data_IF_973961574932
#
_entry.id   IF_973961574932
#
_cell.length_a   1.000
_cell.length_b   1.000
_cell.length_c   1.000
_cell.angle_alpha   90.00
_cell.angle_beta   90.00
_cell.angle_gamma   90.00
#
_symmetry.space_group_name_H-M   'P 1'
#
loop_
_entity.id
_entity.type
_entity.pdbx_description
1 polymer ?
#
# COMPACT_ATOMS: atom_id res chain seq x y z
N UNK A 1 12.24 13.74 19.51
CA UNK A 1 10.35 13.76 19.10
C UNK A 1 10.28 14.66 17.86
N UNK A 2 10.75 15.86 17.70
CA UNK A 2 10.45 16.94 16.44
C UNK A 2 11.50 16.33 15.21
N UNK A 3 12.64 15.49 15.05
CA UNK A 3 13.22 15.03 13.95
C UNK A 3 12.50 13.83 12.97
N UNK A 4 11.43 13.72 13.37
CA UNK A 4 10.45 12.44 12.51
C UNK A 4 9.68 13.16 11.86
N UNK A 5 8.82 14.45 12.16
CA UNK A 5 8.21 14.65 11.44
C UNK A 5 8.05 16.15 10.35
N UNK A 6 9.67 16.53 10.26
CA UNK A 6 10.44 17.54 9.58
C UNK A 6 10.45 16.88 8.63
N UNK A 7 10.66 15.39 7.99
CA UNK A 7 11.50 14.55 6.84
C UNK A 7 10.35 14.59 6.20
N UNK A 8 9.04 14.77 6.33
CA UNK A 8 7.90 14.72 5.82
C UNK A 8 6.98 15.84 5.01
N UNK A 9 7.68 16.69 4.47
CA UNK A 9 6.60 17.88 3.68
C UNK A 9 6.64 16.84 2.67
N UNK A 10 5.12 17.75 2.55
CA UNK A 10 4.17 16.99 1.18
C UNK A 10 5.17 17.68 0.45
N UNK A 11 6.18 17.42 -0.46
CA UNK A 11 6.78 17.87 -1.52
C UNK A 11 6.48 17.86 -2.92
N UNK A 12 6.53 18.77 -4.04
CA UNK A 12 5.58 18.46 -5.07
C UNK A 12 6.38 17.18 -5.85
N UNK A 13 7.75 16.34 -5.23
CA UNK A 13 7.89 15.36 -5.61
C UNK A 13 6.65 13.74 -5.43
N UNK A 14 6.07 14.02 -3.90
CA UNK A 14 5.03 13.34 -3.50
C UNK A 14 4.02 13.42 -4.02
N UNK A 15 3.84 14.34 -4.57
CA UNK A 15 1.92 14.50 -5.18
C UNK A 15 2.45 13.52 -7.24
N UNK A 16 3.90 14.13 -7.32
CA UNK A 16 3.93 13.51 -8.81
C UNK A 16 3.89 12.25 -8.47
N UNK A 17 4.66 11.56 -7.32
CA UNK A 17 4.40 9.39 -6.84
C UNK A 17 2.86 9.62 -7.10
N UNK A 18 2.22 10.08 -5.73
CA UNK A 18 0.88 9.91 -6.10
C UNK A 18 0.03 9.54 -7.35
N UNK A 19 0.19 10.67 -8.12
CA UNK A 19 -0.43 11.17 -9.64
C UNK A 19 0.15 9.54 -10.04
N UNK A 20 1.37 9.48 -10.44
CA UNK A 20 1.93 8.11 -11.27
C UNK A 20 1.56 6.85 -10.80
N UNK A 21 1.54 6.71 -9.44
CA UNK A 21 0.64 5.70 -8.92
C UNK A 21 -0.94 5.46 -9.15
N UNK A 22 -1.53 6.65 -8.90
CA UNK A 22 -3.12 6.60 -9.56
C UNK A 22 -3.25 6.31 -10.95
N UNK A 23 -2.01 6.82 -12.02
CA UNK A 23 -2.13 6.59 -13.18
C UNK A 23 -1.95 4.95 -13.45
N UNK A 24 -0.86 4.29 -12.76
CA UNK A 24 -0.26 2.96 -12.69
C UNK A 24 -1.40 2.39 -12.23
N UNK A 25 -2.30 2.30 -11.54
CA UNK A 25 -3.14 1.86 -10.94
C UNK A 25 -4.62 1.83 -12.16
N UNK A 26 -5.17 2.49 -12.49
CA UNK A 26 -6.10 2.66 -13.67
C UNK A 26 -5.76 1.63 -15.26
N UNK A 27 -4.36 2.07 -15.67
CA UNK A 27 -3.89 1.67 -16.17
C UNK A 27 -3.12 0.18 -16.33
N UNK A 28 -3.49 -0.46 -15.10
CA UNK A 28 -3.00 -1.93 -14.65
C UNK A 28 -4.38 -2.28 -14.96
N UNK A 29 -5.54 -1.53 -14.23
CA UNK A 29 -6.88 -2.30 -13.89
C UNK A 29 -7.49 -2.49 -15.53
N UNK A 30 -6.89 -1.60 -16.51
CA UNK A 30 -8.03 -1.48 -17.83
C UNK A 30 -7.10 -2.92 -18.60
N UNK A 31 -5.55 -2.79 -18.30
CA UNK A 31 -5.02 -4.28 -18.87
C UNK A 31 -5.24 -5.66 -18.45
N UNK A 32 -5.46 -5.13 -17.25
CA UNK A 32 -5.67 -6.40 -16.58
C UNK A 32 -7.17 -7.63 -16.82
N UNK A 33 -8.38 -6.47 -16.88
CA UNK A 33 -9.56 -6.55 -17.35
C UNK A 33 -10.20 -6.85 -18.85
N UNK A 34 -8.97 -6.45 -19.88
CA UNK A 34 -8.80 -6.53 -21.20
C UNK A 34 -7.90 -8.49 -21.54
N UNK A 35 -6.91 -8.42 -20.95
CA UNK A 35 -6.13 -9.55 -20.40
C UNK A 35 -6.66 -10.58 -20.35
N UNK A 36 -7.64 -10.93 -19.03
CA UNK A 36 -9.03 -11.68 -18.73
C UNK A 36 -9.66 -11.71 -19.67
N UNK A 37 -10.33 -10.89 -20.74
CA UNK A 37 -11.45 -11.54 -21.72
C UNK A 37 -10.88 -12.19 -22.89
N UNK A 38 -9.53 -12.27 -23.38
CA UNK A 38 -8.99 -12.96 -24.21
C UNK A 38 -8.67 -14.42 -23.37
N UNK A 39 -9.31 -15.63 -24.58
CA UNK A 39 -9.56 -16.94 -24.41
C UNK A 39 -7.66 -17.40 -24.32
N UNK A 40 -7.38 -17.44 -22.78
CA UNK A 40 -5.79 -17.69 -23.02
C UNK A 40 -5.49 -17.92 -21.83
N UNK A 41 -5.18 -18.86 -21.07
CA UNK A 41 -4.83 -19.46 -19.69
C UNK A 41 -3.89 -18.70 -19.04
N UNK A 42 -4.27 -17.91 -18.24
CA UNK A 42 -3.28 -16.71 -17.78
C UNK A 42 -3.98 -16.60 -16.22
N UNK A 43 -2.63 -16.28 -15.09
CA UNK A 43 -2.71 -16.26 -13.99
C UNK A 43 -3.19 -14.59 -13.70
N UNK A 44 -4.29 -14.69 -12.45
CA UNK A 44 -4.72 -13.61 -11.72
C UNK A 44 -3.95 -13.21 -10.72
N UNK A 45 -3.37 -13.83 -10.13
CA UNK A 45 -2.65 -13.35 -9.14
C UNK A 45 -1.85 -12.60 -8.68
N UNK A 46 -0.61 -12.49 -9.58
CA UNK A 46 0.14 -11.11 -9.94
C UNK A 46 -0.39 -9.55 -10.19
N UNK A 47 -0.99 -9.39 -10.76
CA UNK A 47 -1.97 -8.37 -11.25
C UNK A 47 -2.68 -7.52 -10.36
N UNK A 48 -3.15 -8.79 -9.63
CA UNK A 48 -4.27 -7.97 -8.17
C UNK A 48 -3.53 -8.07 -7.39
N UNK A 49 -2.07 -8.49 -7.03
CA UNK A 49 -1.44 -8.34 -5.68
C UNK A 49 -0.74 -7.22 -5.89
N UNK A 50 -0.51 -6.62 -7.39
CA UNK A 50 0.51 -5.14 -7.71
C UNK A 50 -0.64 -4.27 -7.97
N UNK A 51 -1.97 -4.37 -8.07
CA UNK A 51 -3.06 -3.62 -7.76
C UNK A 51 -3.56 -3.13 -6.78
N UNK A 52 -3.19 -4.09 -5.33
CA UNK A 52 -3.65 -4.00 -4.47
C UNK A 52 -2.38 -3.33 -3.71
N UNK A 53 -1.28 -3.62 -4.08
CA UNK A 53 0.60 -2.94 -3.56
C UNK A 53 0.35 -1.28 -3.51
N UNK A 54 -0.19 -0.84 -4.76
CA UNK A 54 -0.38 0.59 -5.45
C UNK A 54 -1.16 1.01 -4.48
N UNK A 55 -2.57 0.10 -3.94
CA UNK A 55 -3.31 1.03 -3.29
C UNK A 55 -3.45 1.14 -2.05
N UNK A 56 -2.55 0.01 -1.62
CA UNK A 56 -2.07 0.19 0.12
C UNK A 56 -1.09 1.32 0.15
N UNK A 57 -0.03 0.89 -0.64
CA UNK A 57 1.19 2.46 -0.35
C UNK A 57 0.02 3.63 -0.53
N UNK A 58 -0.71 3.79 -1.54
CA UNK A 58 -1.48 5.64 -1.43
C UNK A 58 -2.10 5.70 0.05
N UNK A 59 -2.70 4.67 0.22
CA UNK A 59 -3.29 4.85 1.70
C UNK A 59 -2.02 5.01 2.95
N UNK A 60 -1.30 4.61 3.05
CA UNK A 60 -0.04 4.75 4.05
C UNK A 60 0.75 5.83 3.84
N UNK A 61 0.90 6.58 2.45
CA UNK A 61 1.11 8.32 2.22
C UNK A 61 0.53 9.17 2.97
N UNK A 62 -0.93 8.59 2.46
CA UNK A 62 -2.42 9.37 3.07
C UNK A 62 -2.17 9.54 4.41
N UNK A 63 -2.53 8.36 5.30
CA UNK A 63 -2.49 8.24 6.45
C UNK A 63 -0.99 8.75 7.27
N UNK A 64 -0.18 8.86 6.64
CA UNK A 64 1.54 9.73 7.10
C UNK A 64 1.42 11.22 6.93
N UNK A 65 0.56 11.47 6.04
CA UNK A 65 0.26 12.81 5.70
C UNK A 65 -1.24 13.53 6.63
N UNK A 66 -1.93 12.59 6.74
CA UNK A 66 -3.02 12.69 8.27
C UNK A 66 -2.52 12.77 9.40
N UNK A 67 -1.28 12.20 9.80
CA UNK A 67 -1.01 11.61 10.92
C UNK A 67 0.24 13.09 11.55
N UNK A 68 0.96 14.14 10.63
CA UNK A 68 1.57 14.59 10.49
C UNK A 68 0.54 16.32 10.37
N UNK A 69 -0.66 16.14 9.69
CA UNK A 69 -1.31 17.47 10.08
C UNK A 69 -2.15 17.49 11.57
N UNK A 70 -2.15 16.19 12.17
CA UNK A 70 -2.85 15.93 13.48
C UNK A 70 -2.20 15.96 14.42
N UNK A 71 -0.33 16.37 14.68
CA UNK A 71 0.65 16.43 15.12
C UNK A 71 0.24 16.62 16.61
N UNK A 72 -0.87 17.65 16.76
CA UNK A 72 -1.27 18.52 17.75
C UNK A 72 -2.41 17.56 18.98
N UNK A 73 -2.16 16.61 18.92
CA UNK A 73 -3.36 15.73 19.52
C UNK A 73 -2.28 14.75 20.80
N UNK A 74 -2.38 14.71 21.79
CA UNK A 74 -1.22 14.09 22.81
C UNK A 74 -1.13 13.01 23.06
N UNK A 75 -2.65 11.97 22.18
CA UNK A 75 -2.83 11.11 21.92
C UNK A 75 -2.34 9.99 21.02
N UNK A 76 -1.87 10.83 19.97
CA UNK A 76 -0.83 9.97 18.72
C UNK A 76 0.10 10.32 18.79
N UNK A 77 1.61 11.09 19.63
CA UNK A 77 2.49 11.36 20.02
C UNK A 77 3.15 9.94 20.57
N UNK A 78 1.87 9.73 21.56
CA UNK A 78 1.88 8.47 22.27
C UNK A 78 1.92 6.87 21.92
N UNK A 79 1.09 6.90 20.99
CA UNK A 79 1.11 5.90 20.17
C UNK A 79 2.51 5.84 19.24
N UNK A 80 3.61 6.84 18.67
CA UNK A 80 4.66 6.62 18.22
C UNK A 80 5.59 6.44 19.33
N UNK A 81 6.43 5.13 18.73
CA UNK A 81 7.35 5.10 19.82
C UNK A 81 8.72 5.79 18.83
N UNK A 82 9.63 6.63 19.66
CA UNK A 82 10.48 7.63 19.09
C UNK A 82 11.52 6.98 18.94
N UNK A 83 11.85 5.94 18.30
CA UNK A 83 12.57 4.66 17.39
C UNK A 83 12.68 4.32 16.39
N UNK A 84 10.99 4.38 15.81
CA UNK A 84 10.71 3.81 14.93
C UNK A 84 10.14 4.73 14.03
N UNK A 85 9.50 4.68 12.50
CA UNK A 85 8.69 5.55 12.10
C UNK A 85 7.51 5.43 12.37
N UNK A 86 6.40 5.85 12.66
CA UNK A 86 5.13 6.07 13.34
C UNK A 86 4.19 5.29 12.12
N UNK A 87 4.20 5.15 11.24
CA UNK A 87 3.70 4.51 10.21
C UNK A 87 4.55 3.95 9.17
N UNK A 88 4.32 3.10 8.30
CA UNK A 88 5.18 2.30 7.42
C UNK A 88 4.48 1.98 6.44
N UNK A 89 4.96 2.95 5.23
CA UNK A 89 4.03 2.72 3.97
C UNK A 89 4.29 1.32 3.10
N UNK A 90 5.16 0.68 3.11
CA UNK A 90 5.59 -0.40 2.99
C UNK A 90 4.55 -1.76 3.71
N UNK A 91 4.20 -1.64 4.73
CA UNK A 91 3.43 -2.40 5.65
C UNK A 91 2.43 -2.03 5.02
N UNK A 92 1.39 -1.50 4.84
CA UNK A 92 0.37 -0.73 3.91
C UNK A 92 0.30 -1.41 3.05
N UNK A 93 1.75 -1.17 2.12
CA UNK A 93 1.30 -1.68 0.50
C UNK A 93 0.91 -3.57 0.89
N UNK A 94 1.82 -4.11 1.79
CA UNK A 94 1.69 -5.31 2.10
C UNK A 94 0.20 -6.12 2.34
N UNK A 95 -0.53 -5.16 2.87
CA UNK A 95 -1.97 -5.49 3.90
C UNK A 95 -2.76 -5.04 2.43
N UNK A 96 -2.79 -4.59 1.83
CA UNK A 96 -3.38 -4.25 0.31
C UNK A 96 -2.87 -5.15 -0.33
N UNK A 97 -1.95 -5.28 -0.69
CA UNK A 97 -1.72 -6.57 -1.44
C UNK A 97 -2.39 -7.75 -1.26
N UNK A 98 -2.12 -8.27 0.23
CA UNK A 98 -3.41 -9.38 0.93
C UNK A 98 -5.31 -9.13 0.49
N UNK A 99 -5.12 -8.22 0.95
CA UNK A 99 -6.94 -7.43 0.46
C UNK A 99 -7.14 -7.76 -0.80
N UNK A 100 -6.75 -7.15 -1.90
CA UNK A 100 -7.44 -7.55 -3.31
C UNK A 100 -6.95 -8.97 -3.70
N UNK A 101 -5.62 -9.48 -3.35
CA UNK A 101 -5.34 -10.92 -3.44
C UNK A 101 -6.52 -12.25 -2.90
N UNK A 102 -7.02 -11.33 -1.78
CA UNK A 102 -7.67 -12.48 -0.95
C UNK A 102 -9.55 -12.00 -1.64
N UNK A 103 -9.47 -11.46 -1.98
CA UNK A 103 -11.00 -10.75 -1.90
C UNK A 103 -10.87 -11.35 -3.76
N UNK A 104 -10.31 -11.58 -4.72
CA UNK A 104 -10.08 -11.89 -6.29
C UNK A 104 -10.51 -13.43 -5.77
N UNK A 105 -9.66 -13.74 -5.08
CA UNK A 105 -9.03 -15.48 -5.15
C UNK A 105 -9.73 -16.70 -3.85
N UNK A 106 -10.15 -15.80 -3.01
CA UNK A 106 -11.22 -16.46 -2.29
C UNK A 106 -9.94 -17.46 -1.11
N UNK A 107 -9.12 -17.45 -1.46
CA UNK A 107 -7.79 -18.18 -0.71
C UNK A 107 -7.16 -17.78 0.35
N UNK A 108 -8.19 -18.23 1.42
CA UNK A 108 -7.67 -17.25 2.93
C UNK A 108 -6.20 -18.08 3.71
N UNK A 109 -5.92 -19.20 4.06
CA UNK A 109 -5.31 -19.78 4.31
C UNK A 109 -3.66 -19.88 3.91
N UNK A 110 -3.90 -20.28 2.77
CA UNK A 110 -2.54 -20.47 1.58
C UNK A 110 -2.12 -19.06 1.12
N UNK A 111 -2.61 -17.70 1.16
CA UNK A 111 -2.24 -16.72 1.02
C UNK A 111 -1.48 -15.78 2.02
N UNK A 112 -1.70 -16.19 3.41
CA UNK A 112 -1.33 -15.97 4.53
C UNK A 112 0.10 -16.56 4.95
N UNK A 113 0.66 -17.50 4.50
CA UNK A 113 1.65 -18.24 4.36
C UNK A 113 2.70 -17.88 3.50
N UNK A 114 1.97 -17.75 1.83
CA UNK A 114 2.82 -16.82 0.91
C UNK A 114 3.40 -15.78 1.26
N UNK A 115 2.71 -14.74 1.70
CA UNK A 115 2.70 -13.50 2.44
C UNK A 115 4.03 -13.47 3.68
N UNK A 116 3.26 -14.47 4.62
CA UNK A 116 4.90 -14.94 5.52
C UNK A 116 6.03 -15.27 5.11
N UNK A 117 5.69 -15.76 4.30
CA UNK A 117 7.15 -16.54 3.36
C UNK A 117 8.16 -15.52 2.45
N UNK A 118 6.68 -14.78 1.77
CA UNK A 118 7.66 -13.11 0.84
C UNK A 118 7.89 -12.32 1.51
N UNK A 119 7.52 -11.97 3.06
CA UNK A 119 7.98 -11.15 3.56
C UNK A 119 8.92 -11.59 4.20
N UNK A 120 9.41 -12.83 4.78
CA UNK A 120 10.74 -13.26 5.63
C UNK A 120 10.65 -13.65 6.74
N UNK A 121 9.15 -14.33 7.54
CA UNK A 121 8.97 -13.81 8.71
C UNK A 121 9.88 -14.37 9.81
#
# INVERSE_FOLDING_TARGET
MTKVYQNYPAGPSLSTAMVLLAIALILKLILTVFTFGIKVPTGLFIPSLAAGAIMGRMLGIATEQLVVAYASHPFIVKMCKSSQPCINPGLYAMVGAAATLGGVTRMTISLVVVMLELTGG
#
